data_IF_656876240541
#
_entry.id   IF_656876240541
#
_cell.length_a   1.000
_cell.length_b   1.000
_cell.length_c   1.000
_cell.angle_alpha   90.00
_cell.angle_beta   90.00
_cell.angle_gamma   90.00
#
_symmetry.space_group_name_H-M   'P 1'
#
loop_
_entity.id
_entity.type
_entity.pdbx_description
1 polymer ?
#
# COMPACT_ATOMS: atom_id res chain seq x y z
N UNK A 1 -6.81 9.15 -21.79
CA UNK A 1 -6.27 10.00 -20.77
C UNK A 1 -6.72 8.41 -19.63
N UNK A 2 -5.84 8.22 -19.53
CA UNK A 2 -5.69 6.87 -18.23
C UNK A 2 -5.77 7.37 -17.01
N UNK A 3 -6.73 7.00 -16.06
CA UNK A 3 -6.70 7.18 -14.59
C UNK A 3 -5.41 6.52 -13.90
N UNK A 4 -4.36 5.74 -14.69
CA UNK A 4 -3.36 4.97 -14.30
C UNK A 4 -2.25 6.14 -13.85
N UNK A 5 -2.25 7.55 -14.76
CA UNK A 5 -0.63 8.47 -14.43
C UNK A 5 -0.98 9.24 -13.77
N UNK A 6 -1.90 9.34 -12.50
CA UNK A 6 -1.78 10.64 -11.67
C UNK A 6 -1.50 9.93 -10.15
N UNK A 7 -1.53 8.46 -10.14
CA UNK A 7 -0.71 8.36 -8.89
C UNK A 7 0.65 7.77 -8.88
N UNK A 8 1.17 8.78 -10.06
CA UNK A 8 2.55 8.59 -10.20
C UNK A 8 3.40 9.39 -9.39
N UNK A 9 3.25 10.01 -8.16
CA UNK A 9 3.68 11.07 -7.46
C UNK A 9 5.19 10.07 -7.32
N UNK A 10 6.28 10.23 -7.95
CA UNK A 10 8.22 10.45 -8.36
C UNK A 10 8.12 9.40 -7.04
N UNK A 11 7.57 9.06 -5.94
CA UNK A 11 7.60 8.38 -4.59
C UNK A 11 7.48 6.81 -4.69
N UNK A 12 6.38 6.14 -5.37
CA UNK A 12 5.96 5.17 -5.47
C UNK A 12 4.52 4.46 -4.99
N UNK A 13 4.31 3.94 -4.66
CA UNK A 13 2.82 3.12 -4.84
C UNK A 13 2.34 3.98 -2.86
N UNK A 14 1.21 4.82 -2.92
CA UNK A 14 0.85 5.26 -1.51
C UNK A 14 0.16 4.14 -0.68
N UNK A 15 0.22 4.48 0.73
CA UNK A 15 -0.71 3.21 1.43
C UNK A 15 -1.88 3.58 0.98
N UNK A 16 -2.35 1.15 0.67
CA UNK A 16 -3.28 1.22 0.45
C UNK A 16 -4.82 1.46 1.77
N UNK A 17 -4.38 2.31 2.56
CA UNK A 17 -5.30 3.03 3.71
C UNK A 17 -6.03 4.17 3.41
N UNK A 18 -7.22 4.24 3.49
CA UNK A 18 -8.12 5.06 3.36
C UNK A 18 -8.11 6.24 4.09
N UNK A 19 -7.25 7.62 3.56
CA UNK A 19 -6.78 8.57 3.95
C UNK A 19 -5.30 8.31 4.62
N UNK A 20 -4.60 7.22 4.45
CA UNK A 20 -2.89 7.36 4.33
C UNK A 20 -2.54 7.38 2.89
N UNK A 21 -1.97 8.96 2.99
CA UNK A 21 -1.08 9.73 1.96
C UNK A 21 0.43 9.09 1.69
N UNK A 22 0.99 7.99 3.33
CA UNK A 22 2.07 7.61 3.41
C UNK A 22 2.87 6.97 2.53
N UNK A 23 4.31 6.67 1.90
CA UNK A 23 4.82 6.02 0.84
C UNK A 23 4.59 4.51 1.64
N UNK A 24 3.73 3.90 0.29
CA UNK A 24 3.97 2.58 0.72
C UNK A 24 5.37 1.57 0.24
N UNK A 25 5.19 0.49 1.33
CA UNK A 25 6.67 -0.24 1.51
C UNK A 25 7.07 -1.36 1.88
N UNK A 26 5.42 -1.70 2.45
CA UNK A 26 5.07 -3.71 2.00
C UNK A 26 3.61 -4.07 1.91
N UNK A 27 3.91 -4.96 1.38
CA UNK A 27 1.91 -5.87 1.14
C UNK A 27 2.20 -6.62 2.07
N UNK A 28 1.04 -6.71 2.68
CA UNK A 28 0.39 -7.43 3.73
C UNK A 28 -0.80 -8.53 3.23
N UNK A 29 -0.80 -9.61 3.83
CA UNK A 29 -1.78 -10.54 3.57
C UNK A 29 -3.01 -10.37 4.48
N UNK A 30 -4.20 -9.26 4.38
CA UNK A 30 -5.30 -8.93 4.70
C UNK A 30 -6.56 -10.29 4.96
N UNK A 31 -6.44 -10.99 6.09
CA UNK A 31 -7.66 -11.90 6.00
C UNK A 31 -9.13 -12.12 5.33
N UNK A 32 -9.11 -10.62 5.74
CA UNK A 32 -10.68 -10.01 4.96
C UNK A 32 -10.71 -10.02 3.24
N UNK A 33 -9.44 -9.23 2.77
CA UNK A 33 -9.50 -8.49 1.81
C UNK A 33 -8.24 -9.03 0.74
N UNK A 34 -7.32 -10.34 1.57
CA UNK A 34 -6.35 -10.44 0.41
C UNK A 34 -5.43 -9.40 0.80
N UNK A 35 -4.07 -9.64 -0.69
CA UNK A 35 -3.42 -8.94 -0.52
C UNK A 35 -3.47 -7.32 -0.74
N UNK A 36 -3.04 -6.71 0.83
CA UNK A 36 -2.87 -5.05 0.04
C UNK A 36 -1.39 -4.44 0.26
N UNK A 37 -1.26 -3.34 -0.06
CA UNK A 37 -0.03 -2.23 0.06
C UNK A 37 -0.41 -1.54 0.88
N UNK A 38 0.51 -1.46 1.87
CA UNK A 38 0.44 -0.56 3.20
C UNK A 38 1.80 0.20 3.60
N UNK A 39 1.82 1.22 3.98
CA UNK A 39 3.44 1.65 4.56
C UNK A 39 3.80 0.94 5.53
N UNK A 40 4.77 0.56 6.52
CA UNK A 40 5.25 0.16 7.54
C UNK A 40 4.42 0.28 8.75
N UNK A 41 3.97 1.41 8.69
CA UNK A 41 3.15 1.76 10.28
C UNK A 41 1.43 1.10 10.20
N UNK A 42 0.82 0.62 8.71
CA UNK A 42 -0.17 0.30 8.60
C UNK A 42 0.24 -1.53 8.44
N UNK A 43 1.26 -1.57 8.61
CA UNK A 43 1.34 -3.35 8.47
C UNK A 43 0.61 -3.79 9.71
N UNK A 44 0.48 -3.21 10.92
CA UNK A 44 -0.68 -3.31 11.90
C UNK A 44 -0.59 -5.12 12.56
N UNK A 45 0.83 -5.45 12.01
CA UNK A 45 1.18 -7.03 12.70
C UNK A 45 0.23 -8.22 11.63
N UNK A 46 0.04 -7.41 10.65
CA UNK A 46 -0.33 -8.30 9.07
C UNK A 46 1.09 -9.11 9.19
N UNK A 47 0.49 -10.68 8.17
CA UNK A 47 1.76 -10.85 7.51
C UNK A 47 2.27 -10.19 6.35
N UNK A 48 3.70 -9.55 6.49
CA UNK A 48 3.73 -9.20 5.19
C UNK A 48 4.36 -10.30 4.20
N UNK A 49 3.90 -10.53 3.32
CA UNK A 49 4.25 -11.37 2.16
C UNK A 49 5.41 -10.81 1.05
N UNK A 50 5.50 -9.51 0.81
CA UNK A 50 6.90 -8.78 0.31
C UNK A 50 6.85 -6.95 0.53
N UNK A 51 8.16 -7.26 -0.06
CA UNK A 51 8.53 -5.23 0.05
C UNK A 51 8.59 -4.70 -0.92
N UNK A 52 7.52 -3.64 -0.79
CA UNK A 52 7.64 -2.88 -2.41
C UNK A 52 8.56 -1.93 -3.19
#
# INVERSE_FOLDING_TARGET
>A
MSVFEWISTSDGPTCGCLGCTDPAAKVIDHPEYGERVVCEDDVNGHEVVRDV
#
